data_IF_046072875826
#
_entry.id   IF_046072875826
#
_cell.length_a   1.000
_cell.length_b   1.000
_cell.length_c   1.000
_cell.angle_alpha   90.00
_cell.angle_beta   90.00
_cell.angle_gamma   90.00
#
_symmetry.space_group_name_H-M   'P 1'
#
loop_
_entity.id
_entity.type
_entity.pdbx_description
1 polymer ?
#
# COMPACT_ATOMS: atom_id res chain seq x y z
N UNK A 1 -10.31 62.47 -19.15
CA UNK A 1 -9.23 61.11 -19.25
C UNK A 1 -10.10 60.36 -19.34
N UNK A 2 -10.99 59.93 -20.78
CA UNK A 2 -12.14 58.76 -20.53
C UNK A 2 -11.08 57.58 -21.47
N UNK A 3 -10.49 58.40 -22.73
CA UNK A 3 -9.54 56.70 -23.59
C UNK A 3 -8.77 55.88 -22.91
N UNK A 4 -7.92 56.48 -22.18
CA UNK A 4 -6.85 55.64 -21.51
C UNK A 4 -7.59 54.47 -21.01
N UNK A 5 -8.83 54.89 -20.20
CA UNK A 5 -9.46 53.59 -19.91
C UNK A 5 -10.12 52.41 -20.33
N UNK A 6 -10.47 53.01 -21.73
CA UNK A 6 -11.03 52.24 -22.41
C UNK A 6 -10.14 51.23 -23.39
N UNK A 7 -8.66 52.14 -23.48
CA UNK A 7 -7.92 51.28 -23.94
C UNK A 7 -7.30 49.81 -23.32
N UNK A 8 -7.12 50.04 -21.76
CA UNK A 8 -6.57 49.51 -20.45
C UNK A 8 -7.94 48.41 -20.68
N UNK A 9 -8.77 48.20 -20.96
CA UNK A 9 -10.06 47.45 -20.89
C UNK A 9 -10.01 46.40 -21.99
N UNK A 10 -9.87 47.27 -23.00
CA UNK A 10 -9.67 45.94 -24.24
C UNK A 10 -8.32 45.63 -24.46
N UNK A 11 -7.14 45.96 -24.14
CA UNK A 11 -6.01 45.14 -23.72
C UNK A 11 -6.08 44.20 -22.70
N UNK A 12 -7.05 44.01 -21.47
CA UNK A 12 -7.28 43.25 -20.65
C UNK A 12 -8.19 42.46 -21.15
N UNK A 13 -9.86 42.44 -22.04
CA UNK A 13 -10.42 41.87 -22.85
C UNK A 13 -9.68 40.67 -23.80
N UNK A 14 -8.28 41.50 -24.44
CA UNK A 14 -7.52 40.59 -25.35
C UNK A 14 -6.93 39.90 -24.52
N UNK A 15 -6.09 40.07 -23.58
CA UNK A 15 -5.33 38.79 -22.95
C UNK A 15 -6.33 38.08 -22.11
N UNK A 16 -7.68 38.38 -21.56
CA UNK A 16 -8.04 37.34 -20.81
C UNK A 16 -8.61 36.42 -22.23
N UNK A 17 -9.46 37.04 -23.20
CA UNK A 17 -9.60 36.20 -24.18
C UNK A 17 -8.43 35.30 -24.66
N UNK A 18 -7.40 35.76 -25.25
CA UNK A 18 -6.10 34.71 -25.34
C UNK A 18 -5.78 33.94 -24.09
N UNK A 19 -5.31 34.11 -22.87
CA UNK A 19 -5.63 32.89 -21.52
C UNK A 19 -6.60 31.98 -21.81
N UNK A 20 -7.84 32.18 -21.92
CA UNK A 20 -9.12 31.44 -22.12
C UNK A 20 -8.75 30.68 -23.60
N UNK A 21 -8.29 31.29 -24.40
CA UNK A 21 -8.09 29.97 -25.26
C UNK A 21 -7.39 28.93 -25.38
N UNK A 22 -6.05 29.66 -24.77
CA UNK A 22 -4.60 28.71 -24.43
C UNK A 22 -5.73 27.76 -23.65
N UNK A 23 -5.90 28.03 -22.05
CA UNK A 23 -6.76 27.30 -21.11
C UNK A 23 -7.42 26.24 -22.25
N UNK A 24 -8.40 26.66 -22.84
CA UNK A 24 -9.32 25.31 -23.42
C UNK A 24 -8.61 24.65 -24.77
N UNK A 25 -7.23 25.17 -25.16
CA UNK A 25 -6.57 24.32 -26.11
C UNK A 25 -5.82 23.24 -25.52
N UNK A 26 -5.89 23.66 -24.49
CA UNK A 26 -4.86 22.19 -23.14
C UNK A 26 -6.21 21.23 -22.75
N UNK A 27 -7.29 22.10 -22.78
CA UNK A 27 -8.37 20.66 -22.60
C UNK A 27 -8.91 19.92 -23.46
N UNK A 28 -8.48 19.28 -23.34
CA UNK A 28 -8.40 18.20 -24.20
C UNK A 28 -9.55 17.72 -23.25
N UNK A 29 -10.88 17.03 -24.66
CA UNK A 29 -11.99 16.58 -23.67
C UNK A 29 -11.79 15.16 -22.90
N UNK A 30 -12.32 15.50 -21.47
CA UNK A 30 -11.98 14.45 -20.84
C UNK A 30 -12.84 13.44 -21.06
N UNK A 31 -12.73 12.33 -21.72
CA UNK A 31 -14.16 11.21 -21.29
C UNK A 31 -14.35 10.92 -20.09
N UNK A 32 -15.59 11.28 -19.94
CA UNK A 32 -16.54 11.16 -18.65
C UNK A 32 -16.68 9.80 -18.65
N UNK A 33 -16.10 9.09 -17.98
CA UNK A 33 -16.95 7.50 -17.45
C UNK A 33 -15.21 6.42 -17.07
N UNK A 34 -14.24 6.73 -17.71
CA UNK A 34 -12.79 5.75 -17.28
C UNK A 34 -12.71 6.07 -15.69
N UNK A 35 -12.87 4.86 -14.74
CA UNK A 35 -12.34 5.07 -13.42
C UNK A 35 -10.59 5.18 -13.62
N UNK A 36 -9.77 5.63 -12.91
CA UNK A 36 -8.77 5.89 -12.86
C UNK A 36 -7.70 5.24 -13.84
N UNK A 37 -6.92 5.16 -14.82
CA UNK A 37 -6.10 4.53 -15.37
C UNK A 37 -4.87 3.67 -14.35
N UNK A 38 -4.89 2.76 -14.32
CA UNK A 38 -4.45 1.88 -13.22
C UNK A 38 -3.16 2.66 -12.96
N UNK A 39 -3.14 2.12 -11.44
CA UNK A 39 -2.04 2.54 -9.91
C UNK A 39 -0.42 1.89 -10.44
N UNK A 40 -1.26 1.42 -11.78
CA UNK A 40 0.11 0.27 -12.28
C UNK A 40 0.83 0.91 -14.14
N UNK A 41 0.04 2.34 -14.40
CA UNK A 41 0.30 2.97 -15.46
C UNK A 41 2.21 3.13 -15.41
N UNK A 42 2.42 2.67 -16.67
CA UNK A 42 4.23 3.15 -16.53
C UNK A 42 4.12 4.24 -17.03
N UNK A 43 4.74 5.22 -16.30
CA UNK A 43 4.94 6.91 -16.50
C UNK A 43 6.15 6.64 -17.34
N UNK A 44 5.96 7.75 -18.38
CA UNK A 44 7.11 8.65 -18.83
C UNK A 44 8.32 9.12 -17.86
N UNK A 45 9.66 9.45 -18.24
CA UNK A 45 10.71 9.88 -17.44
C UNK A 45 10.63 11.17 -17.11
N UNK A 46 9.88 12.44 -17.99
CA UNK A 46 9.46 13.38 -17.85
C UNK A 46 8.18 13.55 -16.24
N UNK A 47 7.65 12.42 -16.66
CA UNK A 47 5.86 12.41 -15.72
C UNK A 47 6.49 12.23 -14.30
N UNK A 48 7.16 11.18 -14.43
CA UNK A 48 8.43 10.50 -13.38
C UNK A 48 9.00 11.74 -12.37
N UNK A 49 10.16 12.11 -13.35
CA UNK A 49 10.90 13.23 -12.90
C UNK A 49 9.57 14.54 -12.26
N UNK A 50 8.91 15.32 -12.83
CA UNK A 50 7.80 15.78 -12.05
C UNK A 50 7.23 15.49 -11.26
N UNK A 51 6.48 14.29 -10.68
CA UNK A 51 5.87 13.79 -9.61
C UNK A 51 6.85 13.83 -8.26
N UNK A 52 8.33 13.48 -8.83
CA UNK A 52 9.80 13.24 -8.18
C UNK A 52 9.67 14.96 -7.25
N UNK A 53 9.76 16.26 -8.08
CA UNK A 53 10.03 17.07 -7.58
C UNK A 53 8.32 17.88 -7.05
N UNK A 54 7.54 16.98 -7.12
CA UNK A 54 6.42 17.83 -7.04
C UNK A 54 6.19 17.23 -5.03
N UNK A 55 6.25 16.01 -5.21
CA UNK A 55 6.59 15.29 -3.97
C UNK A 55 7.39 15.98 -3.11
N UNK A 56 8.88 15.80 -3.60
CA UNK A 56 9.95 17.18 -2.59
C UNK A 56 9.91 18.26 -2.00
N UNK A 57 8.88 19.24 -3.20
CA UNK A 57 8.08 20.67 -2.89
C UNK A 57 7.52 20.52 -1.72
N UNK A 58 6.63 19.58 -1.51
CA UNK A 58 4.78 19.09 -0.98
C UNK A 58 5.41 18.33 0.70
N UNK A 59 6.28 17.83 0.24
CA UNK A 59 6.72 16.67 1.47
C UNK A 59 7.97 16.64 1.68
N UNK A 60 8.47 17.78 2.31
CA UNK A 60 10.07 18.07 2.35
C UNK A 60 10.83 17.48 3.63
N UNK A 61 9.93 17.03 4.11
CA UNK A 61 9.98 16.17 5.28
C UNK A 61 9.32 14.92 5.24
N UNK A 62 9.13 14.20 4.69
CA UNK A 62 8.47 12.86 4.68
C UNK A 62 9.11 12.21 5.47
N UNK A 63 8.95 11.35 6.35
CA UNK A 63 8.87 10.60 7.64
C UNK A 63 9.27 9.32 6.86
N UNK A 64 8.80 9.00 6.05
CA UNK A 64 8.95 7.53 5.41
C UNK A 64 10.32 7.13 4.48
N UNK A 65 10.79 8.44 3.80
CA UNK A 65 11.71 8.53 2.75
C UNK A 65 12.88 9.44 3.75
N UNK A 66 12.59 9.43 4.65
CA UNK A 66 13.62 9.91 6.23
C UNK A 66 14.23 8.47 6.72
N UNK A 67 12.91 7.37 6.99
CA UNK A 67 13.31 6.23 7.61
C UNK A 67 14.03 5.09 5.96
N UNK A 68 13.63 5.75 4.86
CA UNK A 68 14.12 5.03 3.93
C UNK A 68 15.68 5.32 3.58
N UNK A 69 15.90 6.45 3.42
CA UNK A 69 17.63 7.24 4.59
C UNK A 69 18.18 6.36 5.13
N UNK A 70 17.63 6.32 6.13
CA UNK A 70 18.23 6.28 7.49
C UNK A 70 18.27 4.00 7.25
N UNK A 71 17.59 3.66 6.61
CA UNK A 71 17.91 2.14 6.26
C UNK A 71 19.00 2.20 5.32
N UNK A 72 18.96 2.63 4.79
CA UNK A 72 19.82 2.65 2.94
C UNK A 72 21.35 3.05 3.69
N UNK A 73 21.67 3.59 4.60
CA UNK A 73 22.54 4.19 5.43
C UNK A 73 23.16 2.94 6.17
N UNK A 74 22.11 2.12 7.27
CA UNK A 74 22.01 1.38 7.79
C UNK A 74 22.41 -0.05 7.14
N UNK A 75 22.69 -0.75 5.92
CA UNK A 75 23.13 -1.16 4.93
C UNK A 75 24.46 -1.30 4.66
N UNK A 76 24.53 0.18 4.22
CA UNK A 76 25.66 0.81 3.75
C UNK A 76 26.96 0.31 4.53
N UNK A 77 26.37 0.72 5.70
CA UNK A 77 27.75 0.62 6.77
C UNK A 77 27.80 -0.48 7.47
N UNK A 78 27.44 -1.85 6.69
CA UNK A 78 28.08 -3.08 6.87
C UNK A 78 27.92 -3.85 8.66
N UNK A 79 26.69 -3.26 9.50
CA UNK A 79 26.29 -4.16 10.03
C UNK A 79 25.25 -4.77 9.67
N UNK A 80 24.57 -5.61 9.24
CA UNK A 80 23.50 -6.51 8.78
C UNK A 80 22.65 -5.94 10.08
N UNK A 81 22.06 -5.57 9.97
CA UNK A 81 20.84 -5.35 10.96
C UNK A 81 20.09 -6.89 10.81
N UNK A 82 20.51 -7.40 11.63
CA UNK A 82 20.77 -8.88 12.24
C UNK A 82 19.78 -9.79 11.52
N UNK A 83 20.18 -10.33 10.80
CA UNK A 83 19.37 -11.00 9.63
C UNK A 83 18.11 -11.72 10.58
N UNK A 84 17.51 -11.12 10.19
CA UNK A 84 16.04 -12.06 11.13
C UNK A 84 15.50 -13.21 11.19
N UNK A 85 16.55 -14.31 12.06
CA UNK A 85 16.59 -15.59 12.13
C UNK A 85 15.47 -16.27 12.64
N UNK A 86 14.60 -16.86 11.83
CA UNK A 86 13.37 -16.88 12.08
C UNK A 86 13.37 -17.97 13.13
N UNK A 87 13.09 -18.45 14.60
CA UNK A 87 13.07 -19.17 15.37
C UNK A 87 12.76 -20.21 14.93
N UNK A 88 13.33 -21.38 15.87
CA UNK A 88 13.22 -22.57 15.50
C UNK A 88 11.88 -23.40 15.59
N UNK A 89 10.92 -23.90 15.11
CA UNK A 89 9.78 -24.50 15.78
C UNK A 89 9.97 -25.06 16.62
N UNK A 90 9.29 -25.89 17.56
CA UNK A 90 9.63 -27.21 18.45
C UNK A 90 8.52 -28.24 18.58
N UNK A 91 7.86 -28.13 17.33
CA UNK A 91 7.21 -29.31 16.90
C UNK A 91 8.10 -29.92 15.78
N UNK A 92 8.57 -29.12 14.72
CA UNK A 92 8.91 -29.73 13.10
C UNK A 92 10.10 -29.42 13.19
N UNK A 93 10.87 -28.52 13.60
CA UNK A 93 12.09 -28.22 14.28
C UNK A 93 12.88 -27.36 13.13
N UNK A 94 11.91 -27.14 12.23
CA UNK A 94 11.52 -26.28 11.22
C UNK A 94 12.03 -24.36 11.50
N UNK A 95 13.03 -23.95 10.76
CA UNK A 95 12.81 -22.33 10.66
C UNK A 95 12.09 -22.14 9.12
N UNK A 96 11.15 -21.21 9.36
CA UNK A 96 10.55 -21.12 8.55
C UNK A 96 9.78 -19.09 8.92
N UNK A 97 9.92 -18.62 7.84
CA UNK A 97 9.04 -17.14 7.82
C UNK A 97 7.80 -16.99 9.01
N UNK A 98 7.39 -18.20 8.49
CA UNK A 98 6.06 -18.20 9.18
C UNK A 98 6.03 -19.30 10.62
N UNK A 99 7.47 -19.27 11.55
CA UNK A 99 7.11 -19.10 12.87
C UNK A 99 7.67 -17.72 13.78
N UNK A 100 6.68 -17.28 15.02
CA UNK A 100 7.00 -16.19 15.24
C UNK A 100 6.23 -16.25 16.77
N UNK A 101 6.67 -15.20 18.01
CA UNK A 101 6.48 -15.18 19.09
C UNK A 101 4.69 -15.07 18.85
N UNK A 102 3.70 -15.19 20.32
CA UNK A 102 2.61 -14.43 20.16
C UNK A 102 2.58 -13.26 20.61
N UNK A 103 2.30 -12.24 19.78
CA UNK A 103 2.56 -10.83 20.40
C UNK A 103 1.66 -10.12 22.07
N UNK A 104 1.00 -11.31 22.64
CA UNK A 104 0.58 -11.01 23.35
C UNK A 104 0.89 -12.14 25.19
N UNK A 105 1.65 -13.21 24.78
CA UNK A 105 2.21 -13.78 25.70
C UNK A 105 3.84 -14.84 25.23
N UNK A 106 4.48 -14.21 24.54
CA UNK A 106 5.96 -14.79 23.90
C UNK A 106 5.92 -16.22 23.46
N UNK A 107 4.71 -17.29 23.60
CA UNK A 107 4.65 -18.16 23.04
C UNK A 107 4.85 -18.43 21.40
N UNK A 108 5.81 -19.39 21.43
CA UNK A 108 6.12 -19.65 19.68
C UNK A 108 4.96 -20.35 19.23
N UNK A 109 4.72 -19.53 17.88
CA UNK A 109 3.54 -20.02 17.15
C UNK A 109 4.28 -20.06 15.42
N UNK A 110 3.47 -21.30 14.57
CA UNK A 110 4.23 -21.88 13.19
C UNK A 110 2.46 -22.44 12.79
N UNK A 111 2.26 -21.65 11.80
CA UNK A 111 1.02 -21.70 11.13
C UNK A 111 0.99 -22.90 10.10
N UNK A 112 2.43 -23.26 9.37
CA UNK A 112 2.29 -24.63 8.91
C UNK A 112 2.02 -25.65 9.58
N UNK A 113 2.78 -26.09 10.47
CA UNK A 113 2.48 -26.86 11.68
C UNK A 113 1.39 -27.21 12.53
N UNK A 114 0.46 -25.45 12.65
CA UNK A 114 -0.10 -25.77 13.87
C UNK A 114 0.39 -25.29 14.75
N UNK A 115 1.69 -25.12 15.61
CA UNK A 115 2.01 -25.36 17.10
C UNK A 115 1.72 -23.61 16.95
N UNK A 116 1.84 -24.12 18.71
CA UNK A 116 0.95 -23.52 19.90
C UNK A 116 -0.36 -22.26 19.74
N UNK A 117 -1.21 -23.24 17.98
CA UNK A 117 -2.21 -22.34 17.99
C UNK A 117 -3.38 -23.23 17.60
N UNK A 118 -4.58 -22.71 18.21
CA UNK A 118 -6.08 -23.62 16.83
C UNK A 118 -6.95 -22.86 16.66
N UNK A 119 -7.31 -23.36 15.20
CA UNK A 119 -8.52 -22.51 14.43
C UNK A 119 -9.87 -22.55 15.88
N UNK A 120 -10.77 -21.51 15.60
CA UNK A 120 -11.72 -21.01 15.68
C UNK A 120 -12.88 -21.16 14.55
N UNK A 121 -13.67 -21.68 14.06
CA UNK A 121 -14.61 -21.21 13.03
C UNK A 121 -15.64 -19.91 13.72
N UNK A 122 -15.82 -19.18 12.89
CA UNK A 122 -16.84 -17.89 13.38
C UNK A 122 -18.24 -18.36 12.66
N UNK A 123 -19.19 -18.21 13.71
CA UNK A 123 -20.70 -18.60 13.71
C UNK A 123 -21.20 -17.55 12.64
N UNK A 124 -20.34 -15.83 12.35
CA UNK A 124 -20.77 -15.46 11.21
C UNK A 124 -19.87 -14.84 10.36
N UNK A 125 -19.57 -14.95 9.46
CA UNK A 125 -18.42 -14.59 8.89
C UNK A 125 -18.29 -12.65 8.86
N UNK A 126 -17.40 -12.16 8.81
CA UNK A 126 -16.95 -10.58 8.98
C UNK A 126 -16.24 -10.34 7.62
N UNK A 127 -16.23 -8.77 7.64
CA UNK A 127 -15.12 -8.68 6.62
C UNK A 127 -14.09 -7.70 6.97
N UNK A 128 -12.84 -7.75 6.75
CA UNK A 128 -11.61 -6.94 7.28
C UNK A 128 -11.93 -5.81 6.59
N UNK A 129 -11.39 -4.82 7.48
CA UNK A 129 -11.39 -3.31 6.51
C UNK A 129 -10.03 -3.47 5.60
N UNK A 130 -10.21 -3.21 4.44
CA UNK A 130 -9.23 -2.91 3.51
C UNK A 130 -9.79 -3.14 1.70
N UNK A 131 -8.84 -2.55 1.01
CA UNK A 131 -9.35 -2.28 -0.35
C UNK A 131 -9.41 -3.64 -1.02
N UNK A 132 -9.63 -4.77 -0.47
CA UNK A 132 -9.97 -5.84 -0.81
C UNK A 132 -10.41 -6.72 0.47
N UNK A 133 -11.76 -6.30 0.40
CA UNK A 133 -12.54 -7.03 1.95
C UNK A 133 -13.01 -8.35 1.34
N UNK A 134 -12.01 -9.29 2.12
CA UNK A 134 -12.24 -11.05 2.40
C UNK A 134 -13.16 -11.34 3.33
N UNK A 135 -14.06 -12.17 3.43
CA UNK A 135 -14.82 -12.62 4.49
C UNK A 135 -14.04 -13.57 5.35
N UNK A 136 -13.82 -13.12 6.49
CA UNK A 136 -12.98 -13.71 7.85
C UNK A 136 -14.11 -15.30 8.24
N UNK A 137 -13.82 -16.35 8.06
CA UNK A 137 -14.85 -17.98 7.87
C UNK A 137 -13.72 -18.49 9.05
N UNK A 138 -12.86 -17.76 9.77
CA UNK A 138 -12.39 -18.85 11.20
C UNK A 138 -11.47 -17.49 11.99
N UNK A 139 -10.63 -18.00 13.07
CA UNK A 139 -9.60 -17.12 13.45
C UNK A 139 -8.79 -18.49 14.33
N UNK A 140 -7.51 -18.34 13.96
CA UNK A 140 -6.45 -18.46 14.81
C UNK A 140 -6.11 -18.56 16.14
N UNK A 141 -6.57 -19.32 17.31
CA UNK A 141 -6.22 -18.75 18.89
C UNK A 141 -4.84 -19.19 19.29
N UNK A 142 -4.16 -17.98 19.89
CA UNK A 142 -3.23 -18.42 20.86
C UNK A 142 -3.50 -19.21 21.99
N UNK A 143 -3.08 -21.04 21.99
CA UNK A 143 -3.44 -21.56 22.94
C UNK A 143 -2.65 -21.32 24.45
N UNK A 144 -1.65 -20.22 24.59
CA UNK A 144 -1.45 -19.82 25.58
C UNK A 144 -2.17 -19.15 26.45
N UNK A 145 -2.79 -17.89 26.13
CA UNK A 145 -3.25 -16.63 26.09
C UNK A 145 -4.51 -16.02 25.71
N UNK A 146 -5.01 -17.00 24.32
CA UNK A 146 -6.37 -17.26 23.86
C UNK A 146 -6.33 -15.89 22.85
N UNK A 147 -5.20 -14.62 22.48
CA UNK A 147 -5.36 -13.99 21.53
C UNK A 147 -5.53 -14.72 20.25
N UNK A 148 -6.65 -14.01 19.54
CA UNK A 148 -6.35 -13.78 18.03
C UNK A 148 -5.11 -13.95 17.91
N UNK A 149 -4.68 -14.54 17.04
CA UNK A 149 -3.35 -14.35 16.35
C UNK A 149 -3.03 -14.53 14.58
N UNK A 150 -4.02 -14.74 14.33
CA UNK A 150 -4.35 -14.72 12.73
C UNK A 150 -5.76 -15.11 12.17
N UNK A 151 -5.88 -14.57 11.19
CA UNK A 151 -7.43 -14.75 10.40
C UNK A 151 -7.60 -15.87 9.14
N UNK A 152 -8.67 -16.48 9.09
CA UNK A 152 -8.72 -17.47 8.20
C UNK A 152 -10.34 -17.07 7.35
N UNK A 153 -9.53 -16.81 6.25
CA UNK A 153 -10.40 -15.89 5.02
C UNK A 153 -10.87 -16.81 4.47
N UNK A 154 -11.94 -16.86 3.34
CA UNK A 154 -12.63 -17.11 2.22
C UNK A 154 -11.57 -16.46 1.18
N UNK A 155 -10.94 -17.36 0.72
CA UNK A 155 -10.00 -17.34 -0.88
C UNK A 155 -10.58 -17.20 -2.24
N UNK A 156 -12.38 -17.71 -1.95
CA UNK A 156 -12.87 -17.73 -2.88
C UNK A 156 -12.36 -19.57 -3.63
N UNK A 157 -13.36 -20.13 -4.46
CA UNK A 157 -13.38 -20.71 -5.54
C UNK A 157 -12.30 -20.90 -6.05
N UNK A 158 -11.00 -20.11 -5.63
CA UNK A 158 -9.59 -20.52 -7.07
C UNK A 158 -9.55 -21.80 -7.35
N UNK A 159 -10.09 -22.57 -8.27
CA UNK A 159 -9.76 -23.51 -9.14
C UNK A 159 -8.84 -24.26 -8.97
N UNK A 160 -8.18 -25.21 -7.66
CA UNK A 160 -7.03 -26.14 -7.18
C UNK A 160 -6.43 -26.22 -8.62
N UNK A 161 -5.44 -25.36 -8.64
CA UNK A 161 -4.55 -25.84 -9.68
C UNK A 161 -4.08 -27.22 -9.74
N UNK A 162 -4.76 -27.90 -10.93
CA UNK A 162 -4.52 -29.43 -10.17
C UNK A 162 -3.36 -29.97 -11.01
N UNK A 163 -2.44 -30.33 -9.69
CA UNK A 163 -1.01 -30.73 -9.75
C UNK A 163 -1.23 -32.17 -9.44
N UNK A 164 -1.96 -32.95 -9.69
CA UNK A 164 -2.45 -34.28 -9.48
C UNK A 164 -2.49 -35.47 -10.63
N UNK A 165 -1.03 -35.58 -11.59
CA UNK A 165 -0.89 -36.60 -12.09
C UNK A 165 0.70 -36.86 -12.53
#
# INVERSE_FOLDING_TARGET
MPLATGLAAAALLGLLTLLATARHGRRRPRPDDEHPESLTTVLGPGDEEYLAWLADHHWPRDEYLDLEHDWLDEMAFGEPAGHYEAPLCPRCDLRREDVWPCPTCGRLLHSSCGHGMRRRTVDRPYRTHGTNSEAVIGEWICTGCASVVGLDVDHGDEPDGGLLR
#
